data_IF_559918584111
#
_entry.id   IF_559918584111
#
_cell.length_a   1.000
_cell.length_b   1.000
_cell.length_c   1.000
_cell.angle_alpha   90.00
_cell.angle_beta   90.00
_cell.angle_gamma   90.00
#
_symmetry.space_group_name_H-M   'P 1'
#
loop_
_entity.id
_entity.type
_entity.pdbx_description
1 polymer ?
#
# COMPACT_ATOMS: atom_id res chain seq x y z
N UNK A 1 -10.34 -17.96 2.03
CA UNK A 1 -9.38 -17.01 2.30
C UNK A 1 -9.24 -16.34 1.27
N UNK A 2 -9.31 -15.11 1.56
CA UNK A 2 -9.41 -13.89 0.73
C UNK A 2 -7.72 -13.22 -0.14
N UNK A 3 -7.38 -13.62 0.75
CA UNK A 3 -5.77 -13.20 0.26
C UNK A 3 -5.47 -13.36 -0.91
N UNK A 4 -4.87 -14.78 -1.44
CA UNK A 4 -4.89 -14.97 -3.25
C UNK A 4 -5.94 -14.09 -3.79
N UNK A 5 -7.23 -13.84 -3.73
CA UNK A 5 -7.91 -13.49 -4.73
C UNK A 5 -7.89 -11.68 -4.60
N UNK A 6 -7.39 -10.87 -3.52
CA UNK A 6 -7.17 -10.35 -3.35
C UNK A 6 -5.64 -9.69 -4.01
N UNK A 7 -5.17 -10.59 -4.48
CA UNK A 7 -3.80 -10.17 -4.69
C UNK A 7 -3.63 -10.29 -6.31
N UNK A 8 -4.61 -11.19 -6.65
CA UNK A 8 -4.91 -11.18 -8.37
C UNK A 8 -5.54 -10.00 -9.14
N UNK A 9 -6.66 -9.28 -8.24
CA UNK A 9 -7.60 -7.98 -8.29
C UNK A 9 -6.07 -6.79 -8.11
N UNK A 10 -5.51 -7.25 -7.24
CA UNK A 10 -4.48 -6.38 -7.36
C UNK A 10 -3.57 -5.97 -8.46
N UNK A 11 -2.91 -6.98 -8.73
CA UNK A 11 -2.30 -6.83 -9.92
C UNK A 11 -3.04 -6.38 -10.97
N UNK A 12 -4.10 -6.47 -11.56
CA UNK A 12 -4.29 -6.02 -12.43
C UNK A 12 -4.95 -4.78 -12.21
N UNK A 13 -5.31 -4.13 -11.18
CA UNK A 13 -5.71 -2.72 -10.99
C UNK A 13 -4.47 -1.47 -11.21
N UNK A 14 -4.52 -0.38 -11.92
CA UNK A 14 -3.95 0.64 -12.22
C UNK A 14 -3.08 1.45 -10.61
N UNK A 15 -4.09 1.36 -9.92
CA UNK A 15 -3.87 2.27 -8.54
C UNK A 15 -4.46 0.98 -7.27
N UNK A 16 -3.58 0.86 -6.06
CA UNK A 16 -3.74 -0.16 -5.17
C UNK A 16 -3.16 0.64 -4.29
N UNK A 17 -4.41 1.17 -3.07
CA UNK A 17 -4.14 1.37 -1.57
C UNK A 17 -4.49 0.76 -0.39
N UNK A 18 -3.39 0.43 0.20
CA UNK A 18 -3.30 -1.01 1.53
C UNK A 18 -2.55 -0.57 2.78
N UNK A 19 -3.32 -0.93 3.53
CA UNK A 19 -2.59 -0.81 4.89
C UNK A 19 -2.08 -2.34 5.26
N UNK A 20 -0.62 -1.54 6.16
CA UNK A 20 0.81 -2.22 6.03
C UNK A 20 0.05 -3.63 6.53
N UNK A 21 -1.17 -3.37 8.04
CA UNK A 21 -1.55 -4.87 8.57
C UNK A 21 -2.33 -5.51 7.74
N UNK A 22 -3.23 -4.80 7.10
CA UNK A 22 -3.72 -5.65 6.00
C UNK A 22 -2.66 -6.78 5.19
N UNK A 23 -1.74 -5.87 4.46
CA UNK A 23 -0.84 -6.78 3.64
C UNK A 23 -0.13 -7.79 4.03
N UNK A 24 -0.03 -7.30 6.06
CA UNK A 24 0.54 -9.06 6.86
C UNK A 24 -0.47 -9.27 6.90
N UNK A 25 -1.60 -9.11 7.16
CA UNK A 25 -2.60 -10.43 7.54
C UNK A 25 -3.34 -11.19 5.90
N UNK A 26 -2.91 -10.14 5.21
CA UNK A 26 -3.90 -11.22 3.79
C UNK A 26 -2.40 -12.11 3.05
N UNK A 27 -1.02 -11.40 3.05
CA UNK A 27 0.05 -11.98 2.42
C UNK A 27 1.30 -12.06 2.84
N UNK A 28 1.05 -11.55 3.76
CA UNK A 28 2.31 -11.64 4.97
C UNK A 28 3.55 -10.83 4.70
N UNK A 29 2.91 -9.81 4.41
CA UNK A 29 4.31 -9.03 3.95
C UNK A 29 4.39 -7.83 5.39
N UNK A 30 5.62 -7.86 5.33
CA UNK A 30 5.83 -7.19 6.85
C UNK A 30 6.57 -5.21 6.36
N UNK A 31 7.16 -4.94 5.68
CA UNK A 31 7.37 -4.22 4.85
C UNK A 31 6.87 -3.35 3.52
N UNK A 32 6.81 -2.23 3.18
CA UNK A 32 6.24 -1.30 1.87
C UNK A 32 6.97 -2.36 0.82
N UNK A 33 8.05 -2.49 1.12
CA UNK A 33 9.19 -2.67 -0.25
C UNK A 33 8.54 -4.73 -0.69
N UNK A 34 8.24 -5.29 0.43
CA UNK A 34 8.07 -6.73 0.45
C UNK A 34 6.67 -6.73 -0.47
N UNK A 35 5.89 -5.56 -0.02
CA UNK A 35 4.52 -5.40 -1.37
C UNK A 35 4.27 -4.80 -2.38
N UNK A 36 5.04 -4.29 -2.44
CA UNK A 36 5.75 -4.12 -3.91
C UNK A 36 6.06 -5.06 -4.57
N UNK A 37 7.33 -6.02 -3.85
CA UNK A 37 7.73 -7.03 -5.01
C UNK A 37 6.66 -7.72 -5.15
N UNK A 38 5.27 -7.99 -4.35
CA UNK A 38 4.45 -8.86 -4.71
C UNK A 38 3.12 -8.05 -5.34
N UNK A 39 3.10 -6.86 -5.65
CA UNK A 39 2.29 -6.11 -6.14
C UNK A 39 2.86 -5.34 -7.56
N UNK A 40 3.89 -6.36 -8.52
CA UNK A 40 4.46 -5.66 -9.65
C UNK A 40 2.96 -4.83 -10.52
N UNK A 41 2.01 -4.91 -10.81
CA UNK A 41 0.89 -4.73 -11.62
C UNK A 41 0.29 -3.11 -11.39
N UNK A 42 0.37 -2.75 -10.49
CA UNK A 42 -0.08 -1.39 -10.44
C UNK A 42 1.30 -0.38 -10.48
N UNK A 43 0.21 0.39 -11.34
CA UNK A 43 1.41 1.70 -11.80
C UNK A 43 1.58 2.74 -10.53
N UNK A 44 0.38 2.99 -9.85
CA UNK A 44 0.53 3.34 -8.25
C UNK A 44 0.07 2.56 -6.80
N UNK A 45 1.08 2.29 -6.56
CA UNK A 45 0.79 1.41 -5.30
C UNK A 45 1.18 1.88 -4.02
N UNK A 46 0.29 2.30 -3.06
CA UNK A 46 0.21 3.20 -1.85
C UNK A 46 0.24 2.37 -0.41
N UNK A 47 1.19 2.16 0.14
CA UNK A 47 1.32 1.51 1.26
C UNK A 47 0.89 2.54 3.12
N UNK A 48 0.15 2.28 3.71
CA UNK A 48 -0.19 2.68 4.55
C UNK A 48 0.12 2.55 6.06
N UNK A 49 1.35 2.73 6.82
CA UNK A 49 1.88 2.32 8.13
C UNK A 49 1.01 3.42 8.71
N UNK A 50 -0.23 2.72 9.16
CA UNK A 50 -1.40 3.66 10.09
C UNK A 50 -0.76 5.24 10.35
N UNK A 51 -0.40 5.95 11.14
CA UNK A 51 0.03 6.72 12.18
C UNK A 51 1.44 6.77 11.92
N UNK A 52 2.27 6.04 11.03
CA UNK A 52 3.71 6.48 11.10
C UNK A 52 3.72 7.37 9.42
N UNK A 53 3.52 6.42 8.72
CA UNK A 53 3.96 6.89 7.15
C UNK A 53 2.86 6.71 6.24
N UNK A 54 2.98 7.07 4.77
CA UNK A 54 2.64 6.37 4.03
C UNK A 54 3.82 6.48 2.52
N UNK A 55 4.13 4.88 1.77
CA UNK A 55 4.66 5.06 0.75
C UNK A 55 4.15 4.86 -0.36
N UNK A 56 4.48 5.49 -1.39
CA UNK A 56 4.25 5.32 -2.36
C UNK A 56 4.97 4.54 -3.53
N UNK A 57 4.63 3.24 -4.21
CA UNK A 57 5.43 3.35 -5.32
C UNK A 57 4.44 3.51 -6.69
N UNK A 58 5.19 4.43 -7.83
CA UNK A 58 4.93 5.10 -8.47
C UNK A 58 6.18 4.15 -9.91
N UNK A 59 5.19 3.06 -11.02
CA UNK A 59 5.49 2.65 -12.09
C UNK A 59 5.46 3.45 -13.50
N UNK A 60 6.30 4.07 -13.83
CA UNK A 60 5.90 4.58 -15.15
C UNK A 60 5.89 3.26 -16.12
N UNK A 61 5.13 3.91 -17.68
CA UNK A 61 5.58 3.20 -18.63
C UNK A 61 6.60 2.96 -18.96
N UNK A 62 7.79 4.01 -19.03
CA UNK A 62 9.36 3.70 -19.57
C UNK A 62 9.99 2.64 -18.17
N UNK A 63 8.66 1.74 -17.20
CA UNK A 63 10.01 0.46 -16.67
C UNK A 63 10.41 1.92 -15.87
N UNK A 64 10.57 3.40 -15.36
CA UNK A 64 11.37 3.35 -14.24
C UNK A 64 10.24 3.68 -13.33
N UNK A 65 10.50 3.47 -12.03
CA UNK A 65 9.81 3.40 -10.60
C UNK A 65 10.80 4.74 -9.53
N UNK A 66 9.67 5.20 -9.46
CA UNK A 66 9.95 5.98 -8.07
C UNK A 66 9.23 6.08 -6.88
N UNK A 67 9.88 6.15 -5.85
CA UNK A 67 9.50 5.88 -4.62
C UNK A 67 9.26 7.14 -3.22
N UNK A 68 8.06 7.48 -2.93
CA UNK A 68 7.50 8.69 -1.98
C UNK A 68 7.71 7.91 -0.68
N UNK A 69 8.24 8.55 0.21
CA UNK A 69 7.75 8.49 1.90
C UNK A 69 7.13 9.77 2.41
N UNK A 70 6.32 9.74 2.96
CA UNK A 70 4.88 11.03 3.39
C UNK A 70 4.99 10.92 4.79
N UNK A 71 5.86 11.21 5.81
CA UNK A 71 5.33 10.78 6.80
C UNK A 71 4.16 11.53 7.56
N UNK A 72 3.65 10.65 8.31
CA UNK A 72 2.12 10.92 9.00
C UNK A 72 2.29 12.26 10.22
N UNK A 73 1.55 13.38 9.71
CA UNK A 73 1.58 14.54 10.17
C UNK A 73 0.61 14.20 11.64
N UNK A 74 1.73 14.10 12.68
CA UNK A 74 0.98 13.89 14.05
C UNK A 74 -0.08 14.73 14.85
N UNK A 75 -1.12 14.68 14.45
CA UNK A 75 -2.69 15.15 14.45
C UNK A 75 -2.31 14.34 16.10
N UNK A 76 -3.98 14.80 16.94
CA UNK A 76 -4.06 14.20 17.95
C UNK A 76 -5.56 13.64 17.62
N UNK A 77 -5.79 12.38 17.34
CA UNK A 77 -6.36 11.75 17.00
C UNK A 77 -7.84 11.68 17.79
N UNK A 78 -9.02 12.83 17.83
CA UNK A 78 -10.48 12.47 18.29
C UNK A 78 -11.13 11.42 17.87
N UNK A 79 -11.32 10.80 16.79
CA UNK A 79 -12.35 9.89 16.34
C UNK A 79 -11.54 9.18 15.64
N UNK A 80 -10.97 7.73 15.40
CA UNK A 80 -10.49 7.02 14.28
C UNK A 80 -11.27 5.91 13.39
N UNK A 81 -12.17 6.39 13.23
CA UNK A 81 -13.24 5.75 12.14
C UNK A 81 -13.10 6.46 10.66
N UNK A 82 -12.75 5.76 9.78
CA UNK A 82 -13.40 6.14 8.27
C UNK A 82 -11.73 7.36 7.96
N UNK A 83 -10.77 7.06 8.08
CA UNK A 83 -9.86 7.90 7.90
C UNK A 83 -9.06 7.29 5.94
N UNK A 84 -9.56 5.95 5.54
CA UNK A 84 -9.06 5.41 4.76
C UNK A 84 -10.07 4.28 3.64
N UNK A 85 -11.38 5.24 3.78
CA UNK A 85 -12.07 5.03 2.71
C UNK A 85 -12.55 5.73 1.88
#
# INVERSE_FOLDING_TARGET
>A
MAGPRLLKLANMASVVLVGRDEAESLWGCTTAEEVSALLPGPGHLVIKDSAKEAVEFVRERNLEESVCHVAAHRVDVVEPVGAGD
#
